data_IF_118770862085
#
_entry.id   IF_118770862085
#
_cell.length_a   1.000
_cell.length_b   1.000
_cell.length_c   1.000
_cell.angle_alpha   90.00
_cell.angle_beta   90.00
_cell.angle_gamma   90.00
#
_symmetry.space_group_name_H-M   'P 1'
#
loop_
_entity.id
_entity.type
_entity.pdbx_description
1 polymer ?
#
# COMPACT_ATOMS: atom_id res chain seq x y z
N UNK A 1 -6.53 16.06 -29.47
CA UNK A 1 -6.47 14.60 -29.44
C UNK A 1 -6.29 13.89 -28.33
N UNK A 2 -6.95 13.06 -27.79
CA UNK A 2 -7.35 11.91 -26.86
C UNK A 2 -6.54 10.46 -27.36
N UNK A 3 -5.67 9.86 -26.82
CA UNK A 3 -5.53 8.13 -27.01
C UNK A 3 -5.93 7.54 -25.75
N UNK A 4 -6.69 6.88 -25.69
CA UNK A 4 -7.13 6.19 -24.59
C UNK A 4 -7.85 7.18 -23.27
N UNK A 5 -8.06 8.52 -23.30
CA UNK A 5 -8.73 9.48 -22.63
C UNK A 5 -7.76 9.81 -21.78
N UNK A 6 -6.72 9.48 -22.43
CA UNK A 6 -5.20 10.92 -22.00
C UNK A 6 -5.02 12.48 -22.40
N UNK A 7 -4.96 13.08 -22.08
CA UNK A 7 -4.35 13.83 -22.62
C UNK A 7 -2.97 14.19 -22.74
N UNK A 8 -2.31 13.62 -23.86
CA UNK A 8 -0.81 13.61 -23.71
C UNK A 8 -0.11 14.85 -24.56
N UNK A 9 -1.32 15.40 -25.52
CA UNK A 9 -0.46 16.41 -26.08
C UNK A 9 0.75 17.61 -25.98
N UNK A 10 0.33 18.09 -24.34
CA UNK A 10 1.16 19.09 -23.95
C UNK A 10 2.64 18.31 -23.54
N UNK A 11 2.47 17.17 -23.41
CA UNK A 11 3.71 16.16 -22.75
C UNK A 11 4.36 15.96 -24.10
N UNK A 12 3.69 15.64 -25.32
CA UNK A 12 4.21 15.37 -26.43
C UNK A 12 5.51 16.69 -26.97
N UNK A 13 4.50 17.89 -27.12
CA UNK A 13 5.04 19.34 -27.26
C UNK A 13 6.07 19.65 -26.45
N UNK A 14 5.93 19.40 -25.13
CA UNK A 14 7.55 19.23 -24.28
C UNK A 14 8.34 18.49 -24.80
N UNK A 15 8.05 17.31 -24.57
CA UNK A 15 9.22 16.66 -25.13
C UNK A 15 9.44 16.69 -26.53
N UNK A 16 9.48 16.98 -27.68
CA UNK A 16 9.22 17.69 -28.89
C UNK A 16 10.55 18.92 -28.33
N UNK A 17 10.16 19.76 -27.72
CA UNK A 17 10.28 20.79 -27.32
C UNK A 17 12.24 20.76 -27.03
N UNK A 18 12.51 19.39 -26.02
CA UNK A 18 13.48 19.23 -25.14
C UNK A 18 14.51 18.98 -26.53
N UNK A 19 14.05 18.08 -27.25
CA UNK A 19 14.52 16.99 -28.42
C UNK A 19 15.16 18.18 -29.76
N UNK A 20 14.25 19.26 -29.73
CA UNK A 20 14.44 20.09 -30.94
C UNK A 20 15.66 21.16 -30.08
N UNK A 21 16.04 21.15 -28.96
CA UNK A 21 16.69 22.11 -27.87
C UNK A 21 18.25 21.28 -28.06
N UNK A 22 18.25 20.24 -28.75
CA UNK A 22 19.73 19.22 -28.59
C UNK A 22 19.87 20.01 -29.13
N UNK A 23 21.82 20.42 -28.94
CA UNK A 23 22.95 20.69 -29.47
C UNK A 23 23.22 19.32 -30.96
N UNK A 24 23.72 20.09 -32.15
CA UNK A 24 24.10 20.01 -32.90
C UNK A 24 25.27 18.91 -32.89
N UNK A 25 26.27 18.79 -32.39
CA UNK A 25 27.55 17.97 -31.34
C UNK A 25 26.63 16.78 -31.49
N UNK A 26 25.41 16.81 -30.87
CA UNK A 26 25.19 15.42 -30.18
C UNK A 26 24.32 14.58 -30.69
N UNK A 27 23.87 14.77 -32.27
CA UNK A 27 23.24 14.71 -33.07
C UNK A 27 24.26 13.56 -34.00
N UNK A 28 25.51 14.14 -33.90
CA UNK A 28 26.56 12.95 -34.26
C UNK A 28 27.75 12.63 -33.37
N UNK A 29 27.57 12.43 -31.84
CA UNK A 29 27.87 11.69 -31.21
C UNK A 29 28.49 10.21 -31.18
N UNK A 30 27.27 9.55 -31.66
CA UNK A 30 27.11 8.52 -32.37
C UNK A 30 26.55 7.74 -33.51
N UNK A 31 26.96 6.32 -33.84
CA UNK A 31 25.71 5.69 -35.10
C UNK A 31 24.28 5.76 -34.64
N UNK A 32 23.79 5.22 -33.24
CA UNK A 32 22.73 5.32 -33.07
C UNK A 32 22.13 6.70 -32.97
N UNK A 33 22.44 7.93 -32.17
CA UNK A 33 22.05 9.93 -32.76
C UNK A 33 22.62 10.03 -34.16
N UNK A 34 23.04 9.53 -34.76
CA UNK A 34 23.17 10.01 -36.22
C UNK A 34 21.79 9.27 -37.43
N UNK A 35 22.02 7.87 -36.78
CA UNK A 35 20.58 7.45 -37.35
C UNK A 35 19.34 7.89 -37.10
N UNK A 36 18.79 8.19 -35.62
CA UNK A 36 17.88 9.14 -35.25
C UNK A 36 17.95 10.66 -35.79
N UNK A 37 18.97 11.27 -35.97
CA UNK A 37 19.20 12.07 -36.93
C UNK A 37 18.51 12.38 -38.24
N UNK A 38 19.08 11.64 -38.76
CA UNK A 38 18.73 10.82 -40.18
C UNK A 38 17.43 10.38 -40.36
N UNK A 39 16.40 9.96 -39.60
CA UNK A 39 15.07 9.84 -39.44
C UNK A 39 14.17 10.97 -39.25
N UNK A 40 14.75 11.94 -38.70
CA UNK A 40 14.03 13.29 -37.77
C UNK A 40 14.04 14.15 -39.29
N UNK A 41 14.95 14.06 -40.00
CA UNK A 41 14.80 14.73 -41.31
C UNK A 41 13.89 14.36 -42.31
N UNK A 42 13.04 13.40 -41.97
CA UNK A 42 11.68 13.02 -42.91
C UNK A 42 10.56 13.88 -42.44
N UNK A 43 10.75 14.64 -41.35
CA UNK A 43 9.62 15.05 -40.44
C UNK A 43 9.62 16.55 -41.24
N UNK A 44 10.67 17.59 -42.03
CA UNK A 44 10.88 18.58 -42.00
C UNK A 44 9.50 19.43 -42.68
N UNK A 45 8.89 19.88 -42.86
CA UNK A 45 7.69 20.30 -43.22
C UNK A 45 7.34 21.47 -44.21
N UNK A 46 8.64 22.26 -43.91
CA UNK A 46 9.05 23.42 -44.58
C UNK A 46 9.54 22.69 -46.27
N UNK A 47 10.03 21.82 -46.74
CA UNK A 47 10.62 21.01 -47.78
C UNK A 47 9.57 20.73 -48.48
N UNK A 48 8.06 20.26 -48.07
CA UNK A 48 7.01 19.46 -48.57
C UNK A 48 6.45 20.54 -49.48
N UNK A 49 6.42 22.03 -48.97
CA UNK A 49 5.78 23.11 -50.12
C UNK A 49 6.36 23.10 -51.62
N UNK A 50 7.52 22.68 -51.81
CA UNK A 50 8.00 22.79 -53.27
C UNK A 50 7.91 21.25 -54.09
N UNK A 51 7.80 20.88 -53.22
CA UNK A 51 7.29 19.36 -53.94
C UNK A 51 6.56 18.90 -54.98
N UNK A 52 6.78 17.94 -55.73
CA UNK A 52 5.16 17.96 -56.71
C UNK A 52 4.30 17.57 -55.74
N UNK A 53 2.79 17.58 -56.37
CA UNK A 53 1.56 17.45 -55.73
C UNK A 53 1.61 15.72 -55.25
N UNK A 54 2.09 14.52 -55.56
CA UNK A 54 1.69 13.63 -54.96
C UNK A 54 2.36 13.39 -53.54
N UNK A 55 3.36 13.87 -53.63
CA UNK A 55 4.07 14.19 -52.51
C UNK A 55 3.49 15.04 -51.24
N UNK A 56 2.84 16.08 -51.63
CA UNK A 56 2.10 16.89 -50.49
C UNK A 56 0.99 15.98 -49.91
N UNK A 57 0.39 14.73 -50.50
CA UNK A 57 -1.04 14.35 -49.70
C UNK A 57 -0.51 14.01 -48.11
N UNK A 58 -1.48 13.67 -48.02
CA UNK A 58 -1.68 13.36 -46.33
C UNK A 58 -0.93 11.88 -46.71
N UNK A 59 -1.41 10.88 -47.45
CA UNK A 59 -1.16 10.09 -47.50
C UNK A 59 0.13 9.40 -47.83
N UNK A 60 0.98 10.30 -48.70
CA UNK A 60 2.39 10.37 -49.06
C UNK A 60 2.96 10.46 -47.09
N UNK A 61 2.79 11.84 -46.54
CA UNK A 61 3.00 11.58 -45.57
C UNK A 61 3.15 10.42 -44.85
N UNK A 62 2.02 10.28 -44.45
CA UNK A 62 1.59 8.78 -43.84
C UNK A 62 2.78 7.17 -44.09
N UNK A 63 3.17 7.59 -45.54
CA UNK A 63 3.75 6.46 -45.85
C UNK A 63 5.08 6.91 -45.45
N UNK A 64 5.45 8.34 -45.66
CA UNK A 64 7.54 8.24 -44.50
C UNK A 64 6.93 8.61 -43.94
N UNK A 65 5.87 8.54 -42.17
CA UNK A 65 5.99 8.47 -41.37
C UNK A 65 6.01 6.50 -41.24
N UNK A 66 6.00 5.74 -41.64
CA UNK A 66 5.65 4.20 -41.57
C UNK A 66 7.00 4.23 -41.54
N UNK A 67 7.82 4.74 -42.91
CA UNK A 67 9.50 4.64 -42.95
C UNK A 67 10.06 4.98 -41.95
N UNK A 68 9.86 5.88 -41.24
CA UNK A 68 10.31 6.39 -39.92
C UNK A 68 10.22 5.91 -38.96
N UNK A 69 9.35 4.99 -38.81
CA UNK A 69 8.65 3.80 -37.74
C UNK A 69 9.73 2.23 -38.08
N UNK A 70 9.35 2.09 -39.38
CA UNK A 70 10.22 0.84 -39.63
C UNK A 70 11.16 1.12 -39.39
N UNK A 71 12.47 2.04 -39.56
CA UNK A 71 13.42 2.21 -39.39
C UNK A 71 14.09 2.28 -37.88
N UNK A 72 13.41 3.15 -37.54
CA UNK A 72 13.51 3.26 -35.71
C UNK A 72 13.33 2.26 -35.53
N UNK A 73 12.31 1.19 -35.79
CA UNK A 73 12.00 -0.47 -35.03
C UNK A 73 13.41 -1.13 -35.30
N UNK A 74 13.82 -1.00 -36.65
CA UNK A 74 15.58 -1.75 -37.21
C UNK A 74 16.68 -1.01 -36.14
N UNK A 75 16.51 0.17 -35.59
CA UNK A 75 17.31 0.97 -35.13
C UNK A 75 17.47 0.34 -33.57
N UNK A 76 16.29 0.41 -33.01
CA UNK A 76 15.90 -0.22 -31.74
C UNK A 76 16.02 -1.65 -31.75
N UNK A 77 16.11 -2.58 -32.35
CA UNK A 77 16.31 -4.03 -32.45
C UNK A 77 18.18 -3.83 -32.24
N UNK A 78 19.22 -3.06 -32.75
CA UNK A 78 19.93 -3.12 -33.12
C UNK A 78 20.78 -2.65 -31.95
N UNK A 79 20.21 -1.51 -31.28
CA UNK A 79 20.46 -1.32 -29.70
C UNK A 79 19.82 -2.14 -28.94
N UNK A 80 19.30 -3.14 -28.87
CA UNK A 80 18.63 -3.46 -27.81
C UNK A 80 19.45 -3.87 -26.44
N UNK A 81 20.61 -4.72 -26.87
CA UNK A 81 21.80 -4.62 -25.64
C UNK A 81 21.98 -3.63 -24.73
N UNK A 82 22.37 -2.57 -25.35
CA UNK A 82 23.08 -1.15 -25.18
C UNK A 82 22.01 -0.26 -25.28
N UNK A 83 20.81 -0.05 -25.30
CA UNK A 83 20.03 1.02 -24.85
C UNK A 83 18.88 0.76 -24.29
N UNK A 84 18.24 0.67 -22.81
CA UNK A 84 17.49 0.40 -22.00
C UNK A 84 15.78 0.10 -22.72
N UNK A 85 15.28 -0.50 -22.69
CA UNK A 85 14.14 -0.53 -23.15
C UNK A 85 13.08 0.66 -22.10
N UNK A 86 12.38 1.50 -22.98
CA UNK A 86 11.39 2.10 -22.11
C UNK A 86 10.45 1.15 -21.14
N UNK A 87 10.77 0.80 -19.83
CA UNK A 87 9.80 0.38 -18.93
C UNK A 87 9.01 0.88 -18.09
N UNK A 88 7.74 0.73 -18.31
CA UNK A 88 6.65 1.47 -17.14
C UNK A 88 7.24 0.62 -15.90
N UNK A 89 6.84 1.50 -14.75
CA UNK A 89 7.28 0.86 -13.19
C UNK A 89 6.42 -0.43 -13.09
N UNK A 90 6.53 -1.37 -13.08
CA UNK A 90 5.69 -2.49 -12.84
C UNK A 90 5.00 -1.64 -11.53
N UNK A 91 3.97 -3.13 -11.45
CA UNK A 91 2.72 -2.52 -10.35
C UNK A 91 2.91 -2.82 -9.01
N UNK A 92 3.47 -1.56 -8.14
CA UNK A 92 4.11 -1.16 -7.41
C UNK A 92 3.01 -0.37 -6.33
N UNK A 93 2.51 -0.92 -5.05
CA UNK A 93 1.93 -0.07 -4.26
C UNK A 93 2.97 0.88 -3.56
N UNK A 94 2.84 2.36 -3.97
CA UNK A 94 3.57 3.57 -3.48
C UNK A 94 2.63 4.13 -2.65
N UNK A 95 3.34 4.37 -1.30
CA UNK A 95 2.42 5.06 -0.32
C UNK A 95 3.06 6.57 -0.26
N UNK A 96 2.60 7.75 -1.28
CA UNK A 96 3.22 8.54 -1.45
C UNK A 96 3.46 9.49 -0.21
N UNK A 97 2.96 9.35 0.87
CA UNK A 97 1.98 10.35 1.84
C UNK A 97 1.29 9.21 2.79
N UNK A 98 1.64 9.35 4.01
CA UNK A 98 0.83 9.19 5.06
C UNK A 98 0.74 9.96 6.26
N UNK A 99 -0.97 9.56 6.82
CA UNK A 99 -1.11 10.60 8.12
C UNK A 99 -1.68 9.62 9.22
N UNK A 100 -1.09 9.49 10.24
CA UNK A 100 -1.06 8.97 11.12
C UNK A 100 -2.47 9.75 12.26
N UNK A 101 -3.25 8.93 12.51
CA UNK A 101 -4.58 9.33 13.60
C UNK A 101 -3.98 10.33 14.46
N UNK A 102 -4.08 11.14 14.94
CA UNK A 102 -4.21 12.48 16.45
C UNK A 102 -4.21 12.20 17.70
N UNK A 103 -3.87 10.30 17.91
CA UNK A 103 -4.80 10.26 19.00
C UNK A 103 -3.10 9.55 19.97
N UNK A 104 -2.31 10.89 20.18
CA UNK A 104 -1.09 10.37 21.13
C UNK A 104 -1.08 9.73 22.10
N UNK A 105 -1.57 10.28 23.21
CA UNK A 105 -2.36 9.64 24.05
C UNK A 105 -2.70 8.07 24.21
N UNK A 106 -3.14 7.82 23.02
CA UNK A 106 -3.75 5.92 22.69
C UNK A 106 -2.54 5.40 21.96
N UNK A 107 -1.38 6.11 21.59
CA UNK A 107 -0.76 5.31 21.12
C UNK A 107 0.50 5.24 22.41
N UNK A 108 0.56 6.22 23.12
CA UNK A 108 1.60 5.60 24.87
C UNK A 108 0.56 4.87 25.73
N UNK A 109 -0.47 5.08 25.75
CA UNK A 109 -1.15 4.04 26.59
C UNK A 109 -1.16 2.18 25.84
N UNK A 110 -1.54 2.07 24.85
CA UNK A 110 -0.92 1.13 23.88
C UNK A 110 0.36 0.78 24.37
N UNK A 111 1.36 1.87 23.80
CA UNK A 111 2.57 1.17 24.04
C UNK A 111 3.08 0.63 25.45
N UNK A 112 2.77 0.97 26.53
CA UNK A 112 2.97 0.97 27.85
C UNK A 112 1.83 -0.51 28.43
N UNK A 113 0.92 -0.78 27.46
CA UNK A 113 -0.24 -1.68 27.77
C UNK A 113 0.87 -3.26 27.43
N UNK A 114 1.33 -2.69 25.99
CA UNK A 114 2.65 -3.38 24.72
C UNK A 114 3.91 -3.87 26.19
N UNK A 115 4.21 -2.89 26.81
CA UNK A 115 5.37 -3.27 27.75
C UNK A 115 5.56 -4.01 28.78
N UNK A 116 4.06 -3.74 29.51
CA UNK A 116 3.83 -4.42 30.36
C UNK A 116 3.28 -5.63 30.35
N UNK A 117 2.93 -6.40 29.02
CA UNK A 117 2.90 -7.88 28.65
C UNK A 117 4.16 -7.99 28.51
N UNK A 118 5.50 -7.71 28.00
CA UNK A 118 6.62 -7.97 27.66
C UNK A 118 6.96 -8.29 29.01
N UNK A 119 7.04 -7.31 30.15
CA UNK A 119 7.66 -7.70 31.49
C UNK A 119 7.04 -8.87 32.26
N UNK A 120 5.50 -8.82 31.96
CA UNK A 120 4.92 -10.42 32.77
C UNK A 120 5.47 -11.21 31.91
N UNK A 121 5.89 -11.40 30.52
CA UNK A 121 6.52 -12.62 29.73
C UNK A 121 7.79 -12.71 30.22
N UNK A 122 8.47 -12.09 30.51
CA UNK A 122 10.04 -11.85 31.39
C UNK A 122 10.04 -12.73 32.55
N UNK A 123 8.87 -12.49 33.49
CA UNK A 123 8.35 -12.96 34.39
C UNK A 123 8.38 -14.85 34.35
N UNK A 124 7.96 -15.25 33.02
CA UNK A 124 7.26 -16.34 33.13
C UNK A 124 8.36 -17.48 33.03
N UNK A 125 8.38 -18.39 33.65
CA UNK A 125 9.96 -19.62 33.67
C UNK A 125 9.01 -20.27 32.40
N UNK A 126 9.71 -20.69 30.77
CA UNK A 126 9.76 -21.67 30.22
C UNK A 126 10.58 -22.66 30.50
N UNK A 127 10.14 -23.62 29.92
CA UNK A 127 11.14 -25.26 30.01
C UNK A 127 12.03 -25.33 29.98
N UNK A 128 13.33 -25.37 30.42
CA UNK A 128 14.88 -25.69 30.24
C UNK A 128 14.71 -26.88 29.30
N UNK A 129 13.96 -27.56 28.95
CA UNK A 129 14.18 -28.68 28.17
C UNK A 129 15.21 -28.29 26.72
N UNK A 130 16.21 -29.23 26.88
CA UNK A 130 17.01 -29.47 25.64
C UNK A 130 17.02 -30.45 24.64
N UNK A 131 17.01 -29.99 23.63
CA UNK A 131 16.43 -30.48 22.58
C UNK A 131 17.78 -30.98 21.43
N UNK A 132 18.46 -32.15 21.51
CA UNK A 132 19.32 -32.37 20.63
C UNK A 132 19.25 -32.44 19.08
N UNK A 133 19.67 -32.24 18.07
CA UNK A 133 19.05 -32.55 16.65
C UNK A 133 20.40 -32.62 15.97
N UNK A 134 20.59 -33.26 14.55
CA UNK A 134 21.69 -32.95 13.87
C UNK A 134 22.29 -31.76 13.45
N UNK A 135 21.63 -30.72 13.82
CA UNK A 135 21.89 -29.55 13.10
C UNK A 135 21.71 -28.74 14.38
N UNK A 136 21.27 -28.42 15.69
CA UNK A 136 21.45 -27.99 16.52
C UNK A 136 21.69 -29.10 18.22
N UNK A 137 22.54 -28.79 18.45
CA UNK A 137 23.28 -28.86 20.03
C UNK A 137 22.89 -28.05 20.65
N UNK A 138 22.25 -28.66 22.16
CA UNK A 138 22.07 -28.00 23.41
C UNK A 138 20.99 -26.72 22.91
N UNK A 139 19.70 -26.59 21.96
CA UNK A 139 19.13 -26.05 21.56
C UNK A 139 17.50 -25.77 23.05
N UNK A 140 17.43 -24.89 23.35
CA UNK A 140 16.00 -24.55 24.27
C UNK A 140 15.14 -24.16 23.95
N UNK A 141 14.10 -25.33 23.17
CA UNK A 141 13.24 -24.36 22.81
C UNK A 141 12.13 -23.61 23.20
N UNK A 142 11.92 -23.34 24.39
CA UNK A 142 11.06 -22.74 25.52
C UNK A 142 12.04 -21.17 25.23
N UNK A 143 13.54 -20.90 25.83
CA UNK A 143 13.98 -19.70 25.92
C UNK A 143 14.43 -19.29 24.24
N UNK A 144 14.01 -20.23 23.06
CA UNK A 144 13.72 -19.37 22.04
C UNK A 144 12.76 -18.65 21.57
N UNK A 145 11.92 -19.32 21.90
CA UNK A 145 10.01 -19.10 22.03
C UNK A 145 9.72 -17.34 22.72
N UNK A 146 10.45 -17.54 24.11
CA UNK A 146 10.44 -16.72 25.07
C UNK A 146 11.03 -15.07 23.89
N UNK A 147 12.49 -15.83 23.84
CA UNK A 147 13.62 -14.32 23.06
C UNK A 147 12.67 -13.69 21.54
N UNK A 148 12.05 -14.72 21.16
CA UNK A 148 10.85 -14.28 20.41
C UNK A 148 9.61 -13.72 20.24
N UNK A 149 9.32 -14.05 21.56
CA UNK A 149 7.95 -13.25 21.73
C UNK A 149 8.24 -11.86 22.38
N UNK A 150 9.28 -11.95 23.24
CA UNK A 150 9.83 -10.35 23.47
C UNK A 150 10.35 -9.26 22.80
N UNK A 151 11.14 -10.30 21.78
CA UNK A 151 11.95 -8.99 20.28
C UNK A 151 9.88 -8.68 19.82
N UNK A 152 9.46 -9.55 19.52
CA UNK A 152 8.19 -9.03 18.42
C UNK A 152 7.16 -7.83 19.92
N UNK A 153 7.21 -8.31 21.17
CA UNK A 153 6.80 -7.31 21.61
C UNK A 153 7.26 -5.36 21.70
N UNK A 154 8.85 -5.82 22.16
CA UNK A 154 9.51 -4.60 22.08
C UNK A 154 9.10 -4.01 20.52
N UNK A 155 9.74 -4.38 19.45
CA UNK A 155 9.71 -4.39 18.24
C UNK A 155 7.90 -3.57 18.10
N UNK A 156 6.63 -4.08 18.29
CA UNK A 156 5.53 -3.48 18.58
C UNK A 156 5.21 -1.97 19.41
N UNK A 157 6.08 -2.19 20.50
CA UNK A 157 6.36 -0.78 21.21
C UNK A 157 7.00 0.49 20.50
N UNK A 158 8.24 -0.45 19.59
CA UNK A 158 8.93 0.62 19.04
C UNK A 158 7.89 1.48 17.80
N UNK A 159 7.05 0.60 17.46
CA UNK A 159 6.12 1.23 16.15
C UNK A 159 5.24 1.77 16.48
N UNK A 160 4.36 2.07 17.84
CA UNK A 160 3.52 2.65 17.98
C UNK A 160 4.53 3.53 18.91
N UNK A 161 5.23 4.14 19.06
CA UNK A 161 6.16 5.39 19.67
C UNK A 161 6.74 6.16 18.44
N UNK A 162 6.86 5.66 17.31
CA UNK A 162 7.17 6.12 16.54
C UNK A 162 5.96 6.42 15.65
N UNK A 163 4.52 5.95 15.38
CA UNK A 163 3.10 6.38 15.50
C UNK A 163 2.82 7.94 16.21
N UNK A 164 3.00 7.85 16.91
CA UNK A 164 2.72 8.63 18.30
C UNK A 164 3.69 10.12 17.91
N UNK A 165 4.79 9.99 17.47
CA UNK A 165 5.93 10.78 17.38
C UNK A 165 5.13 11.31 16.02
N UNK A 166 4.97 10.59 15.12
CA UNK A 166 4.51 11.44 13.87
C UNK A 166 3.67 11.95 13.77
N UNK A 167 2.49 11.30 14.65
CA UNK A 167 1.29 11.97 14.64
C UNK A 167 1.21 13.31 15.74
N UNK A 168 1.90 13.20 16.74
CA UNK A 168 2.36 14.38 17.51
C UNK A 168 2.83 15.91 16.49
N UNK A 169 4.23 15.54 15.62
CA UNK A 169 4.44 16.13 14.11
C UNK A 169 3.50 17.48 13.19
N UNK A 170 2.68 15.83 12.85
CA UNK A 170 1.70 16.16 11.91
C UNK A 170 0.64 16.86 12.24
N UNK A 171 0.26 17.10 13.43
CA UNK A 171 -0.70 17.79 14.19
C UNK A 171 0.36 19.03 14.58
N UNK A 172 0.66 19.43 14.92
CA UNK A 172 1.75 20.53 15.55
C UNK A 172 2.16 21.25 13.65
N UNK A 173 2.08 20.64 12.30
CA UNK A 173 2.53 21.08 11.10
C UNK A 173 4.32 21.01 10.99
N UNK A 174 5.07 20.33 11.80
CA UNK A 174 6.21 19.75 11.61
C UNK A 174 6.59 19.13 10.65
N UNK A 175 8.06 19.33 10.09
CA UNK A 175 8.60 18.61 8.97
C UNK A 175 9.04 16.82 9.74
N UNK A 176 8.27 15.74 8.94
CA UNK A 176 8.82 14.59 9.08
C UNK A 176 10.54 14.34 8.97
N UNK A 177 11.29 13.74 9.89
CA UNK A 177 12.52 13.17 9.54
C UNK A 177 12.69 12.19 8.42
N UNK A 178 13.33 12.32 7.57
CA UNK A 178 13.34 11.53 6.49
C UNK A 178 13.22 10.08 6.66
N UNK A 179 13.85 9.49 7.94
CA UNK A 179 13.54 7.75 8.54
C UNK A 179 11.69 7.84 9.04
N UNK A 180 11.22 8.54 9.60
CA UNK A 180 10.07 8.83 10.00
C UNK A 180 8.85 9.02 8.27
N UNK A 181 9.47 9.96 7.93
CA UNK A 181 8.52 9.76 6.11
C UNK A 181 9.09 8.12 5.43
N UNK A 182 10.49 7.72 5.52
CA UNK A 182 10.74 6.81 4.95
C UNK A 182 9.55 5.53 5.96
N UNK A 183 9.28 5.26 7.08
CA UNK A 183 8.96 4.46 7.64
C UNK A 183 7.42 4.62 6.92
N UNK A 184 6.62 5.78 7.29
CA UNK A 184 4.97 5.68 6.71
C UNK A 184 5.30 5.38 5.28
N UNK A 185 6.05 5.15 4.79
CA UNK A 185 5.96 4.79 2.88
C UNK A 185 5.76 3.39 3.02
N UNK A 186 6.70 2.98 3.88
CA UNK A 186 6.63 1.44 3.85
C UNK A 186 5.41 0.47 5.04
N UNK A 187 4.12 0.86 4.47
CA UNK A 187 3.23 -0.06 5.33
C UNK A 187 3.26 -1.17 5.13
N UNK A 188 3.05 -1.99 4.00
CA UNK A 188 2.63 -3.01 3.63
C UNK A 188 4.23 -3.66 3.56
N UNK A 189 5.05 -3.16 2.41
CA UNK A 189 6.14 -3.40 1.83
C UNK A 189 7.34 -2.40 1.81
N UNK A 190 8.64 -2.93 2.20
CA UNK A 190 9.71 -1.69 2.34
C UNK A 190 10.02 -1.92 0.39
N UNK A 191 9.80 -0.78 0.12
CA UNK A 191 10.65 -0.08 -1.60
C UNK A 191 11.91 -0.83 -1.97
N UNK A 192 11.81 -2.02 -2.72
CA UNK A 192 12.72 -2.59 -3.32
C UNK A 192 13.02 -2.22 -4.67
N UNK A 193 14.09 -1.67 -5.04
CA UNK A 193 14.11 -1.54 -6.37
C UNK A 193 14.83 -2.43 -7.25
N UNK A 194 13.86 -3.67 -7.59
CA UNK A 194 14.72 -4.41 -8.71
C UNK A 194 13.54 -5.71 -8.81
N UNK A 195 13.97 -6.81 -9.79
CA UNK A 195 13.56 -7.85 -10.06
C UNK A 195 13.47 -8.84 -8.40
N UNK A 196 11.67 -9.55 -8.41
CA UNK A 196 11.87 -10.05 -7.28
C UNK A 196 10.39 -10.33 -6.92
N UNK A 197 9.73 -11.47 -5.58
CA UNK A 197 8.82 -11.50 -5.42
C UNK A 197 8.03 -10.18 -4.58
N UNK A 198 6.83 -9.77 -4.66
CA UNK A 198 6.59 -8.89 -3.73
C UNK A 198 6.36 -9.89 -2.04
N UNK A 199 7.35 -8.95 -1.40
CA UNK A 199 7.41 -8.55 0.41
C UNK A 199 6.52 -8.06 0.90
N UNK A 200 6.03 -9.06 1.83
CA UNK A 200 5.25 -8.42 2.89
C UNK A 200 6.06 -7.57 4.50
N UNK A 201 7.58 -7.28 4.24
CA UNK A 201 8.00 -6.71 4.86
C UNK A 201 8.40 -5.28 5.88
N UNK A 202 6.83 -4.62 5.22
CA UNK A 202 6.53 -3.71 6.07
C UNK A 202 6.26 -3.13 7.16
N UNK A 203 6.22 -2.11 7.92
CA UNK A 203 6.06 -2.11 9.83
C UNK A 203 4.53 -2.62 9.86
N UNK A 204 3.18 -2.63 9.10
CA UNK A 204 2.39 -3.12 9.51
C UNK A 204 2.00 -4.61 9.15
N UNK A 205 2.98 -5.58 8.81
CA UNK A 205 2.55 -6.89 8.58
C UNK A 205 3.77 -7.48 10.05
N UNK A 206 4.69 -6.93 10.15
CA UNK A 206 5.29 -6.87 11.56
C UNK A 206 5.13 -6.34 12.79
N UNK A 207 3.67 -6.30 13.06
CA UNK A 207 2.53 -6.39 13.99
C UNK A 207 1.87 -7.29 14.55
N UNK A 208 2.00 -8.67 13.44
CA UNK A 208 1.41 -9.99 13.19
C UNK A 208 2.52 -11.03 14.03
N UNK A 209 2.56 -11.43 15.06
CA UNK A 209 3.06 -12.51 15.72
C UNK A 209 3.54 -13.40 14.79
N UNK A 210 2.36 -14.33 13.40
CA UNK A 210 3.16 -15.13 13.04
C UNK A 210 3.46 -15.05 11.35
N UNK A 211 4.17 -13.06 11.62
CA UNK A 211 4.35 -12.89 10.33
C UNK A 211 3.35 -12.39 9.38
N UNK A 212 3.70 -11.88 8.01
CA UNK A 212 2.58 -11.68 7.13
C UNK A 212 1.36 -12.43 6.53
N UNK A 213 1.65 -13.67 6.61
CA UNK A 213 0.33 -14.40 6.12
C UNK A 213 -0.42 -14.18 7.36
N UNK A 214 -0.55 -13.81 8.40
CA UNK A 214 -1.48 -13.58 9.39
C UNK A 214 -2.14 -12.21 9.58
N UNK A 215 -1.38 -11.40 8.90
CA UNK A 215 -1.90 -9.70 8.51
C UNK A 215 -3.03 -9.89 6.94
N UNK A 216 -3.16 -11.26 6.54
CA UNK A 216 -4.32 -11.41 5.64
C UNK A 216 -5.62 -11.85 6.03
N UNK A 217 -5.55 -12.65 7.28
CA UNK A 217 -6.74 -13.24 8.13
C UNK A 217 -8.12 -12.01 8.44
N UNK A 218 -9.17 -12.63 8.11
CA UNK A 218 -10.11 -12.03 8.54
C UNK A 218 -10.88 -12.13 10.19
N UNK A 219 -10.46 -10.93 11.08
CA UNK A 219 -10.65 -11.04 12.52
C UNK A 219 -12.00 -10.95 12.70
N UNK A 220 -12.88 -11.45 12.20
CA UNK A 220 -14.27 -11.84 12.50
C UNK A 220 -14.42 -12.56 13.82
N UNK A 221 -14.46 -11.56 14.72
CA UNK A 221 -14.83 -11.85 16.34
C UNK A 221 -16.27 -11.50 16.88
N UNK A 222 -16.63 -12.48 17.57
CA UNK A 222 -17.98 -11.79 18.59
C UNK A 222 -17.59 -12.41 20.18
N UNK A 223 -18.00 -11.61 20.87
CA UNK A 223 -18.71 -11.88 22.27
C UNK A 223 -19.45 -11.38 22.85
N UNK A 224 -20.34 -12.20 24.09
CA UNK A 224 -21.46 -12.03 25.01
C UNK A 224 -20.74 -10.81 25.70
N UNK A 225 -21.63 -9.86 25.97
CA UNK A 225 -21.26 -8.88 27.10
C UNK A 225 -22.28 -8.75 28.46
N UNK A 226 -23.55 -9.37 27.89
CA UNK A 226 -24.49 -9.04 29.22
C UNK A 226 -25.68 -9.93 28.42
N UNK A 227 -26.55 -10.53 29.43
CA UNK A 227 -27.26 -11.79 29.40
C UNK A 227 -28.39 -11.42 30.55
N UNK A 228 -29.50 -11.28 29.80
CA UNK A 228 -31.55 -11.57 30.83
C UNK A 228 -31.32 -12.99 30.93
N UNK A 229 -31.56 -13.43 31.63
CA UNK A 229 -32.34 -14.77 32.30
C UNK A 229 -33.48 -15.14 32.34
N UNK A 230 -34.13 -16.17 31.20
CA UNK A 230 -35.52 -16.35 31.16
C UNK A 230 -36.58 -16.47 32.70
N UNK A 231 -37.39 -15.79 31.87
CA UNK A 231 -38.57 -15.12 33.12
C UNK A 231 -39.70 -14.85 32.55
N UNK A 232 -40.70 -14.94 33.40
CA UNK A 232 -42.81 -14.88 32.68
C UNK A 232 -42.36 -13.10 32.90
N UNK A 233 -43.14 -12.84 31.55
CA UNK A 233 -43.25 -11.55 31.37
C UNK A 233 -41.88 -10.56 30.98
N UNK A 234 -40.55 -11.08 30.80
CA UNK A 234 -39.40 -10.56 30.44
C UNK A 234 -38.61 -10.97 28.75
N UNK A 235 -38.44 -10.40 28.27
CA UNK A 235 -37.49 -10.14 27.01
C UNK A 235 -36.03 -10.92 27.54
N UNK A 236 -36.17 -11.99 27.38
CA UNK A 236 -34.70 -13.16 27.39
C UNK A 236 -34.02 -12.89 26.65
N UNK A 237 -32.24 -13.02 27.06
CA UNK A 237 -31.62 -12.52 25.44
C UNK A 237 -30.05 -12.51 25.75
N UNK A 238 -29.29 -12.45 25.13
CA UNK A 238 -27.98 -12.25 25.23
C UNK A 238 -27.80 -10.83 24.28
N UNK A 239 -27.00 -10.05 24.74
CA UNK A 239 -26.42 -8.85 24.07
C UNK A 239 -25.01 -9.38 23.79
N UNK A 240 -24.33 -9.27 22.48
CA UNK A 240 -23.17 -9.53 21.77
C UNK A 240 -22.67 -8.24 21.11
N UNK A 241 -20.80 -7.68 20.99
CA UNK A 241 -20.19 -6.84 20.60
C UNK A 241 -19.89 -8.14 19.55
N UNK A 242 -19.54 -7.39 17.90
CA UNK A 242 -18.75 -7.68 17.06
C UNK A 242 -18.20 -7.34 16.12
N UNK A 243 -16.31 -7.37 15.45
CA UNK A 243 -16.13 -7.12 14.73
C UNK A 243 -16.18 -8.04 13.46
N UNK A 244 -15.85 -7.30 12.29
CA UNK A 244 -16.18 -8.00 11.03
C UNK A 244 -15.79 -7.25 9.93
N UNK A 245 -16.12 -7.37 8.79
CA UNK A 245 -14.49 -6.61 7.71
C UNK A 245 -14.36 -5.09 8.29
N UNK A 246 -12.94 -4.72 7.35
CA UNK A 246 -12.73 -3.60 7.69
C UNK A 246 -13.32 -2.71 6.86
N UNK A 247 -13.83 -1.60 7.15
CA UNK A 247 -14.65 -0.63 6.05
C UNK A 247 -13.25 0.52 5.61
N UNK A 248 -13.29 1.29 4.83
CA UNK A 248 -12.67 1.88 4.34
C UNK A 248 -12.63 3.71 4.44
N UNK A 249 -12.06 4.38 4.88
CA UNK A 249 -12.09 5.60 5.37
C UNK A 249 -11.78 6.38 4.71
N UNK A 250 -11.89 7.76 3.64
CA UNK A 250 -11.83 8.36 3.59
C UNK A 250 -11.66 10.18 4.64
N UNK A 251 -10.70 10.76 4.90
CA UNK A 251 -10.41 11.64 5.32
C UNK A 251 -9.58 12.93 4.44
N UNK A 252 -10.18 14.08 4.58
CA UNK A 252 -9.58 15.45 4.09
C UNK A 252 -8.83 16.31 4.65
N UNK A 253 -7.82 16.45 5.01
CA UNK A 253 -6.98 17.22 6.25
C UNK A 253 -6.16 18.27 5.11
N UNK A 254 -6.47 19.34 6.07
CA UNK A 254 -5.26 20.13 6.03
C UNK A 254 -3.57 19.90 6.12
N UNK A 255 -2.83 19.84 4.49
CA UNK A 255 -1.47 19.71 5.16
C UNK A 255 -0.17 20.88 4.41
N UNK A 256 0.01 21.79 5.24
CA UNK A 256 0.58 22.71 4.88
C UNK A 256 -0.69 23.95 3.94
N UNK A 257 -0.32 24.24 2.78
CA UNK A 257 -1.17 24.63 2.32
C UNK A 257 -2.40 24.03 1.11
N UNK A 258 -1.78 22.64 0.96
CA UNK A 258 -2.56 21.95 0.35
C UNK A 258 -3.73 21.30 1.40
N UNK A 259 -4.62 20.72 0.51
CA UNK A 259 -5.78 19.28 1.07
C UNK A 259 -5.80 18.37 0.80
N UNK A 260 -5.38 17.69 1.25
CA UNK A 260 -4.97 16.01 1.10
C UNK A 260 -5.94 15.29 1.65
N UNK A 261 -6.61 14.14 0.34
CA UNK A 261 -7.24 12.86 1.07
C UNK A 261 -6.80 11.88 1.07
N UNK A 262 -6.73 11.73 2.42
CA UNK A 262 -6.13 10.12 2.85
C UNK A 262 -7.29 8.58 2.82
N UNK A 263 -6.82 7.54 2.76
CA UNK A 263 -7.81 6.86 2.69
C UNK A 263 -6.69 5.33 3.70
N UNK A 264 -7.15 5.14 4.34
CA UNK A 264 -7.25 4.04 5.62
C UNK A 264 -8.12 3.20 5.84
N UNK A 265 -7.87 1.86 6.37
CA UNK A 265 -8.87 0.96 7.16
C UNK A 265 -9.68 1.57 8.34
N UNK A 266 -10.67 1.38 8.55
CA UNK A 266 -11.62 1.83 9.99
C UNK A 266 -12.10 0.57 10.36
N UNK A 267 -11.79 -0.10 11.63
CA UNK A 267 -12.39 -1.45 12.39
C UNK A 267 -13.88 -1.03 11.89
N UNK A 268 -14.74 -1.98 12.12
CA UNK A 268 -16.41 -2.04 12.36
C UNK A 268 -16.93 -2.74 12.99
N UNK A 269 -17.93 -2.79 14.00
CA UNK A 269 -18.56 -3.06 14.88
C UNK A 269 -19.96 -3.30 14.96
N UNK A 270 -20.39 -3.96 15.26
CA UNK A 270 -21.49 -4.76 15.32
C UNK A 270 -22.60 -5.24 16.88
N UNK A 271 -23.87 -4.65 17.07
CA UNK A 271 -24.33 -5.04 18.61
C UNK A 271 -25.24 -5.82 17.92
N UNK A 272 -25.81 -6.86 18.68
CA UNK A 272 -27.03 -7.41 18.78
C UNK A 272 -27.28 -8.11 20.07
N UNK A 273 -28.67 -7.90 20.15
CA UNK A 273 -29.22 -8.54 21.20
C UNK A 273 -30.22 -10.15 20.70
N UNK A 274 -29.66 -11.27 21.22
CA UNK A 274 -30.22 -12.12 20.33
C UNK A 274 -30.98 -13.32 21.61
N UNK A 275 -32.41 -13.27 21.15
CA UNK A 275 -33.47 -13.94 22.42
C UNK A 275 -32.64 -15.51 22.21
N UNK A 276 -33.25 -15.84 23.90
CA UNK A 276 -33.12 -16.71 24.70
C UNK A 276 -31.38 -16.64 24.70
N UNK A 277 -30.79 -18.27 25.10
CA UNK A 277 -29.19 -18.14 25.37
C UNK A 277 -28.55 -18.76 24.12
N UNK A 278 -28.54 -18.45 23.34
CA UNK A 278 -28.12 -18.12 21.96
C UNK A 278 -26.52 -17.47 22.27
N UNK A 279 -25.71 -18.44 22.08
CA UNK A 279 -24.70 -17.70 22.63
C UNK A 279 -23.65 -17.71 20.91
N UNK A 280 -23.30 -16.85 20.05
CA UNK A 280 -22.76 -16.77 19.26
C UNK A 280 -20.74 -17.07 19.35
N UNK A 281 -20.32 -17.61 18.80
CA UNK A 281 -18.98 -18.18 18.60
C UNK A 281 -18.42 -17.39 17.38
N UNK A 282 -17.14 -17.44 17.01
CA UNK A 282 -16.26 -16.76 15.93
C UNK A 282 -16.44 -17.52 14.84
N UNK A 283 -16.51 -18.98 14.55
CA UNK A 283 -16.77 -19.81 13.63
C UNK A 283 -18.21 -18.98 12.97
N UNK A 284 -19.64 -19.26 13.68
CA UNK A 284 -20.85 -19.19 13.06
C UNK A 284 -21.00 -17.55 12.84
N UNK A 285 -20.08 -16.82 13.25
CA UNK A 285 -19.83 -15.31 13.34
C UNK A 285 -19.12 -14.78 11.40
N UNK A 286 -18.32 -16.03 11.91
CA UNK A 286 -17.85 -15.85 10.02
C UNK A 286 -18.61 -16.20 9.49
N UNK A 287 -19.36 -17.30 9.69
CA UNK A 287 -20.37 -17.87 8.74
C UNK A 287 -21.44 -16.62 8.48
N UNK A 288 -21.76 -16.30 9.22
CA UNK A 288 -22.75 -14.93 9.36
C UNK A 288 -21.98 -14.36 8.03
N UNK A 289 -20.65 -13.61 8.35
CA UNK A 289 -20.22 -12.41 7.53
C UNK A 289 -20.15 -13.37 5.94
N UNK A 290 -19.54 -14.46 6.01
CA UNK A 290 -19.27 -15.37 5.20
C UNK A 290 -20.83 -15.43 3.65
N UNK A 291 -22.03 -15.54 4.51
CA UNK A 291 -23.20 -16.00 3.99
C UNK A 291 -24.05 -14.36 3.43
N UNK A 292 -23.22 -13.28 3.64
CA UNK A 292 -23.67 -11.76 3.85
C UNK A 292 -25.11 -11.60 4.95
N UNK A 293 -25.33 -12.75 5.55
CA UNK A 293 -26.53 -12.38 6.66
C UNK A 293 -25.89 -11.71 7.78
N UNK A 294 -25.37 -10.54 7.37
CA UNK A 294 -24.94 -9.37 8.56
C UNK A 294 -25.76 -8.35 8.97
N UNK A 295 -26.05 -8.21 10.77
CA UNK A 295 -27.09 -7.54 11.27
C UNK A 295 -26.03 -6.05 10.57
N UNK A 296 -27.93 -5.32 10.84
CA UNK A 296 -27.40 -3.50 10.93
C UNK A 296 -26.34 -3.35 11.63
N UNK A 297 -25.83 -2.34 11.53
CA UNK A 297 -24.78 -1.45 12.10
C UNK A 297 -25.64 -0.79 13.41
N UNK A 298 -25.64 -0.31 14.43
CA UNK A 298 -25.79 0.16 15.68
C UNK A 298 -25.94 1.88 14.98
N UNK A 299 -27.51 2.40 14.91
CA UNK A 299 -27.94 3.53 14.59
C UNK A 299 -27.13 4.79 14.62
N UNK A 300 -26.00 4.99 15.42
CA UNK A 300 -24.93 6.17 15.98
C UNK A 300 -24.16 6.03 15.29
N UNK A 301 -24.08 4.98 13.78
CA UNK A 301 -22.96 4.88 12.83
C UNK A 301 -23.40 5.28 11.73
N UNK A 302 -24.26 6.01 11.42
CA UNK A 302 -25.47 6.32 10.13
C UNK A 302 -25.05 7.68 10.05
N UNK A 303 -23.93 8.51 10.95
CA UNK A 303 -23.53 9.82 10.67
C UNK A 303 -22.28 10.06 9.89
N UNK A 304 -21.38 8.76 9.81
CA UNK A 304 -20.07 8.88 9.43
C UNK A 304 -20.18 7.44 8.37
N UNK A 305 -21.13 6.16 8.35
CA UNK A 305 -20.88 5.33 7.51
C UNK A 305 -21.74 5.56 5.90
N UNK A 306 -21.55 5.25 4.88
CA UNK A 306 -21.91 5.46 3.58
C UNK A 306 -22.13 3.87 3.10
N UNK A 307 -23.51 3.81 2.97
CA UNK A 307 -23.99 2.56 2.57
C UNK A 307 -23.38 1.98 1.53
#
# INVERSE_FOLDING_TARGET
MQRDGIEYQHNLAAARNVIDKRPASQWSESVYASWLYTLRTLSNPRKIEKNPEVFRTKQWGMRVMNTQIASWTQLRHNTVLYVKPAGGAMNGCFYPEGYVEPVGEFWKAMGKMVEQMADYLEKITYPERVVRSRFRNNFKPGLHRKKVQLKFLRNFVRTLDLLRTVSEKQLKGEVLLAEEAYMLKNVVQRERHGSGMITYDGWYPALFYKGPPNCMESDFIVSDVYSIPPGKGVIDGVLHEAIGRVDTTYISVKNGEDIVTYIGPSLSHYEMFIRGNNRLNDAEWRAKMDKKDIPQRPQWTTDYLVP
#
